data_IF_661450229640
#
_entry.id   IF_661450229640
#
_cell.length_a   1.000
_cell.length_b   1.000
_cell.length_c   1.000
_cell.angle_alpha   90.00
_cell.angle_beta   90.00
_cell.angle_gamma   90.00
#
_symmetry.space_group_name_H-M   'P 1'
#
loop_
_entity.id
_entity.type
_entity.pdbx_description
1 polymer ?
#
# COMPACT_ATOMS: atom_id res chain seq x y z
N UNK A 1 -11.70 23.79 15.78
CA UNK A 1 -11.47 22.68 15.34
C UNK A 1 -10.51 22.56 14.24
N UNK A 2 -10.63 23.81 12.87
CA UNK A 2 -9.94 23.60 11.67
C UNK A 2 -8.27 23.39 11.73
N UNK A 3 -7.84 24.47 12.73
CA UNK A 3 -6.61 24.69 13.32
C UNK A 3 -5.57 23.01 13.25
N UNK A 4 -6.52 22.42 14.76
CA UNK A 4 -5.73 21.14 14.98
C UNK A 4 -5.65 19.99 14.38
N UNK A 5 -6.53 20.05 13.10
CA UNK A 5 -6.43 19.25 11.98
C UNK A 5 -5.57 19.08 10.99
N UNK A 6 -5.20 20.69 10.69
CA UNK A 6 -4.46 21.14 9.88
C UNK A 6 -2.65 20.69 10.70
N UNK A 7 -2.89 21.02 12.02
CA UNK A 7 -1.42 20.52 12.67
C UNK A 7 -1.06 19.26 12.94
N UNK A 8 -2.65 18.25 12.94
CA UNK A 8 -2.08 17.20 13.11
C UNK A 8 -1.30 16.35 12.01
N UNK A 9 -2.43 17.12 10.59
CA UNK A 9 -2.14 16.57 8.94
C UNK A 9 -0.83 16.68 9.23
N UNK A 10 -0.11 17.93 9.30
CA UNK A 10 1.37 18.37 9.01
C UNK A 10 2.12 17.60 9.69
N UNK A 11 2.03 17.55 11.17
CA UNK A 11 2.80 16.47 11.71
C UNK A 11 2.88 14.83 11.26
N UNK A 12 2.13 14.60 10.83
CA UNK A 12 1.77 13.24 10.39
C UNK A 12 2.27 13.39 8.71
N UNK A 13 2.41 13.96 8.39
CA UNK A 13 3.51 14.24 6.81
C UNK A 13 4.44 14.14 7.11
N UNK A 14 5.15 15.20 8.00
CA UNK A 14 6.32 15.45 8.49
C UNK A 14 6.98 14.31 9.21
N UNK A 15 6.33 13.40 9.94
CA UNK A 15 6.86 12.27 10.38
C UNK A 15 7.13 11.01 9.97
N UNK A 16 6.03 11.07 8.26
CA UNK A 16 6.33 10.33 7.72
C UNK A 16 7.68 10.97 6.72
N UNK A 17 7.98 11.61 6.17
CA UNK A 17 8.87 12.20 5.58
C UNK A 17 10.52 11.50 6.36
N UNK A 18 10.29 11.80 7.73
CA UNK A 18 11.47 11.67 8.22
C UNK A 18 11.51 10.10 8.25
N UNK A 19 10.58 9.12 8.83
CA UNK A 19 10.51 7.88 8.45
C UNK A 19 11.18 6.96 6.94
N UNK A 20 10.78 7.98 6.25
CA UNK A 20 11.33 7.99 4.43
C UNK A 20 13.20 8.29 4.52
N UNK A 21 13.02 9.33 5.17
CA UNK A 21 14.44 9.54 5.12
C UNK A 21 15.27 8.69 6.01
N UNK A 22 14.82 7.99 7.10
CA UNK A 22 16.18 6.76 7.84
C UNK A 22 15.75 5.90 7.29
N UNK A 23 14.44 5.40 6.68
CA UNK A 23 14.35 3.82 5.86
C UNK A 23 15.77 4.22 4.76
N UNK A 24 15.96 5.13 3.89
CA UNK A 24 16.51 5.24 2.66
C UNK A 24 18.53 5.07 3.76
N UNK A 25 18.01 5.77 4.60
CA UNK A 25 19.64 5.76 5.00
C UNK A 25 20.28 4.78 5.70
N UNK A 26 18.93 3.41 6.00
CA UNK A 26 19.22 2.76 6.70
C UNK A 26 19.35 1.59 5.24
N UNK A 27 18.88 1.72 4.36
CA UNK A 27 19.14 0.98 2.96
C UNK A 27 20.32 1.24 2.38
N UNK A 28 20.99 2.43 2.82
CA UNK A 28 22.56 2.84 2.12
C UNK A 28 23.44 1.94 2.81
N UNK A 29 23.38 2.06 4.26
CA UNK A 29 24.13 1.66 5.21
C UNK A 29 24.04 0.13 5.31
N UNK A 30 23.07 -0.40 4.56
CA UNK A 30 22.75 -1.99 4.49
C UNK A 30 22.44 -2.72 5.80
N UNK A 31 21.98 -1.63 6.82
CA UNK A 31 21.44 -1.83 8.47
C UNK A 31 19.68 -2.29 8.14
N UNK A 32 18.97 -2.21 7.03
CA UNK A 32 17.69 -2.17 6.59
C UNK A 32 17.54 -3.54 7.37
N UNK A 33 17.02 -4.24 7.69
CA UNK A 33 16.34 -5.21 8.18
C UNK A 33 14.72 -5.48 7.74
N UNK A 34 14.27 -6.42 7.22
CA UNK A 34 12.66 -7.00 7.06
C UNK A 34 12.34 -7.60 8.31
N UNK A 35 11.35 -7.30 8.21
CA UNK A 35 10.74 -7.83 9.71
C UNK A 35 9.77 -8.81 8.78
N UNK A 36 9.38 -10.08 8.85
CA UNK A 36 9.09 -11.46 8.45
C UNK A 36 7.85 -11.58 9.13
N UNK A 37 6.92 -11.57 8.62
CA UNK A 37 6.11 -12.18 9.13
C UNK A 37 4.83 -13.34 8.50
N UNK A 38 4.12 -14.26 8.98
CA UNK A 38 3.15 -14.58 8.31
C UNK A 38 1.64 -14.36 8.25
N UNK A 39 1.00 -13.68 6.56
CA UNK A 39 -0.04 -13.08 6.69
C UNK A 39 -1.02 -13.25 5.37
N UNK A 40 -2.25 -13.46 5.45
CA UNK A 40 -2.86 -13.14 3.93
C UNK A 40 -2.79 -11.88 3.54
N UNK A 41 -3.02 -12.11 1.91
CA UNK A 41 -2.47 -11.13 1.33
C UNK A 41 -3.94 -10.15 1.48
N UNK A 42 -4.72 -10.82 1.39
CA UNK A 42 -6.17 -9.58 1.84
C UNK A 42 -6.29 -9.09 2.95
N UNK A 43 -5.62 -9.11 3.69
CA UNK A 43 -5.89 -8.58 5.04
C UNK A 43 -4.97 -7.44 4.25
N UNK A 44 -3.90 -7.24 4.02
CA UNK A 44 -3.34 -5.97 3.72
C UNK A 44 -4.19 -5.22 2.36
N UNK A 45 -4.99 -5.80 1.60
CA UNK A 45 -6.05 -4.65 0.69
C UNK A 45 -6.97 -4.78 0.88
N UNK A 46 -7.73 -5.21 1.66
CA UNK A 46 -8.91 -4.84 2.69
C UNK A 46 -8.80 -3.79 3.89
N UNK A 47 -7.74 -3.47 4.21
CA UNK A 47 -6.99 -2.64 5.31
C UNK A 47 -6.54 -1.20 4.12
N UNK A 48 -6.25 -1.40 2.41
CA UNK A 48 -5.73 -0.29 1.87
C UNK A 48 -7.07 0.26 1.19
N UNK A 49 -8.05 -0.90 1.07
CA UNK A 49 -9.12 -0.46 0.24
C UNK A 49 -10.06 0.75 1.19
N UNK A 50 -10.23 0.06 2.44
CA UNK A 50 -11.24 0.88 3.34
C UNK A 50 -10.48 2.52 3.41
N UNK A 51 -9.14 2.86 3.90
CA UNK A 51 -8.57 4.12 4.05
C UNK A 51 -9.17 4.81 2.64
N UNK A 52 -8.90 4.29 1.39
CA UNK A 52 -8.87 5.02 0.68
C UNK A 52 -10.92 5.05 -0.48
N UNK A 53 -11.27 3.98 -0.17
CA UNK A 53 -12.89 4.08 -0.62
C UNK A 53 -12.96 5.64 -0.76
N UNK A 54 -13.07 5.93 0.56
CA UNK A 54 -14.16 7.42 1.03
C UNK A 54 -13.69 7.95 0.52
N UNK A 55 -12.22 8.18 0.66
CA UNK A 55 -11.54 9.13 -0.66
C UNK A 55 -11.22 9.46 -1.53
N UNK A 56 -11.60 8.54 -2.62
CA UNK A 56 -11.84 8.13 -3.99
C UNK A 56 -13.46 8.04 -4.18
N UNK A 57 -14.45 8.27 -3.61
CA UNK A 57 -15.84 8.26 -3.71
C UNK A 57 -16.20 9.72 -3.53
N UNK A 58 -15.50 10.50 -2.95
CA UNK A 58 -15.58 11.85 -2.90
C UNK A 58 -14.95 12.75 -3.79
N UNK A 59 -13.55 11.94 -4.52
CA UNK A 59 -13.41 12.45 -5.80
C UNK A 59 -14.38 12.27 -7.22
N UNK A 60 -15.08 11.39 -7.01
CA UNK A 60 -15.68 10.77 -8.07
C UNK A 60 -15.29 9.35 -8.65
N UNK A 61 -13.97 8.96 -8.15
CA UNK A 61 -13.15 7.95 -8.87
C UNK A 61 -13.75 6.53 -7.97
N UNK A 62 -13.92 5.47 -8.81
CA UNK A 62 -13.99 4.09 -8.38
C UNK A 62 -13.12 3.23 -7.92
N UNK A 63 -12.96 2.91 -6.87
CA UNK A 63 -11.67 2.42 -6.24
C UNK A 63 -12.33 1.00 -6.45
N UNK A 64 -11.20 0.02 -6.88
CA UNK A 64 -11.77 -1.83 -6.57
C UNK A 64 -10.32 -2.16 -6.52
N UNK A 65 -10.87 -4.07 -6.23
CA UNK A 65 -9.64 -4.59 -5.71
C UNK A 65 -10.06 -5.51 -6.30
N UNK A 66 -8.81 -6.33 -7.44
CA UNK A 66 -9.21 -7.81 -8.44
C UNK A 66 -8.13 -8.47 -7.48
N UNK A 67 -8.81 -9.85 -7.47
CA UNK A 67 -7.64 -10.59 -7.05
C UNK A 67 -8.42 -12.06 -7.18
N UNK A 68 -8.00 -13.39 -7.24
CA UNK A 68 -8.70 -14.58 -7.36
C UNK A 68 -8.83 -15.18 -6.02
N UNK A 69 -9.81 -16.25 -5.89
CA UNK A 69 -10.17 -16.54 -4.62
C UNK A 69 -8.82 -17.52 -3.94
N UNK A 70 -8.08 -18.02 -5.09
CA UNK A 70 -6.90 -18.64 -4.74
C UNK A 70 -6.37 -17.78 -4.13
N UNK A 71 -6.00 -16.45 -4.48
CA UNK A 71 -4.90 -15.33 -4.28
C UNK A 71 -5.35 -15.07 -2.85
N UNK A 72 -6.39 -14.58 -2.60
CA UNK A 72 -7.26 -14.28 -1.61
C UNK A 72 -7.02 -14.88 -0.03
N UNK A 73 -6.81 -16.14 -0.33
CA UNK A 73 -6.33 -17.29 0.80
C UNK A 73 -5.08 -17.32 0.71
N UNK A 74 -3.72 -16.60 0.08
CA UNK A 74 -2.54 -17.05 -0.10
C UNK A 74 -2.04 -16.37 1.66
N UNK A 75 -1.43 -17.35 2.15
CA UNK A 75 -0.64 -17.01 3.09
C UNK A 75 1.01 -16.75 2.55
N UNK A 76 1.43 -15.38 2.56
CA UNK A 76 2.57 -14.86 2.44
C UNK A 76 3.77 -14.77 3.91
N UNK A 77 4.81 -15.44 3.87
CA UNK A 77 5.64 -14.81 4.51
C UNK A 77 6.96 -13.95 4.29
N UNK A 78 6.72 -12.86 4.63
CA UNK A 78 7.38 -11.35 4.24
C UNK A 78 6.99 -10.33 5.03
N UNK A 79 7.60 -8.95 4.95
CA UNK A 79 7.33 -8.09 6.06
C UNK A 79 5.86 -7.35 5.74
N UNK A 80 4.86 -7.70 6.28
CA UNK A 80 3.30 -7.38 6.38
C UNK A 80 3.44 -5.87 6.25
N UNK A 81 4.08 -5.08 6.89
CA UNK A 81 4.10 -3.37 6.98
C UNK A 81 4.69 -2.69 5.56
N UNK A 82 5.85 -3.13 5.06
CA UNK A 82 6.57 -2.48 3.87
C UNK A 82 5.67 -2.92 2.60
N UNK A 83 5.25 -4.16 2.62
CA UNK A 83 3.97 -4.08 1.66
C UNK A 83 2.46 -3.30 1.36
N UNK A 84 2.34 -3.25 2.60
CA UNK A 84 1.29 -2.12 3.25
C UNK A 84 1.96 -1.13 2.52
N UNK A 85 3.09 -0.26 3.23
CA UNK A 85 4.04 0.95 3.00
C UNK A 85 3.45 0.79 0.99
N UNK A 86 4.36 0.09 0.64
CA UNK A 86 4.71 0.40 -0.63
C UNK A 86 2.95 0.61 -1.90
N UNK A 87 2.13 -0.47 -1.06
CA UNK A 87 0.75 -0.22 -2.08
C UNK A 87 0.38 1.04 -1.33
N UNK A 88 -0.02 1.47 -0.58
CA UNK A 88 -0.33 2.81 -0.19
C UNK A 88 0.04 4.07 -1.22
N UNK A 89 1.39 3.85 -0.98
CA UNK A 89 1.97 4.90 -1.66
C UNK A 89 1.57 5.21 -3.15
N UNK A 90 1.83 3.96 -3.72
CA UNK A 90 1.30 3.67 -5.26
C UNK A 90 -0.51 3.69 -5.44
N UNK A 91 -1.17 3.34 -4.71
CA UNK A 91 -2.67 4.33 -4.33
C UNK A 91 -2.64 5.83 -4.31
N UNK A 92 -1.88 6.30 -3.21
CA UNK A 92 -1.71 7.84 -2.90
C UNK A 92 -1.20 8.55 -4.15
N UNK A 93 -0.60 8.16 -5.05
CA UNK A 93 0.20 8.56 -6.48
C UNK A 93 -0.77 8.58 -7.17
N UNK A 94 -2.09 7.42 -7.78
CA UNK A 94 -2.68 6.90 -8.53
C UNK A 94 -3.94 8.41 -8.20
N UNK A 95 -4.56 8.27 -7.17
CA UNK A 95 -5.46 9.55 -6.38
C UNK A 95 -5.40 11.03 -6.62
N UNK A 96 -3.82 10.75 -6.90
CA UNK A 96 -3.08 12.45 -6.79
C UNK A 96 -3.62 13.08 -8.25
N UNK A 97 -3.01 11.91 -9.27
CA UNK A 97 -2.81 11.89 -10.75
C UNK A 97 -3.91 11.69 -11.52
N UNK A 98 -5.08 10.94 -10.73
CA UNK A 98 -6.22 10.73 -11.86
C UNK A 98 -7.48 11.61 -11.16
N UNK A 99 -8.26 12.63 -12.17
CA UNK A 99 -9.32 13.27 -12.00
C UNK A 99 -10.38 12.85 -12.16
N UNK A 100 -10.45 11.61 -13.80
CA UNK A 100 -12.26 10.86 -13.46
C UNK A 100 -11.30 8.95 -13.90
N UNK A 101 -12.61 8.56 -13.58
CA UNK A 101 -12.46 7.24 -14.06
C UNK A 101 -12.27 6.33 -12.40
N UNK A 102 -11.25 5.49 -12.93
CA UNK A 102 -10.86 4.28 -12.06
C UNK A 102 -9.38 4.15 -11.16
N UNK A 103 -9.32 3.56 -10.02
CA UNK A 103 -7.99 3.15 -9.79
C UNK A 103 -8.54 1.19 -9.49
N UNK A 104 -7.59 0.25 -9.97
CA UNK A 104 -7.63 -0.74 -9.89
C UNK A 104 -6.71 -1.57 -9.23
N UNK A 105 -6.56 -1.87 -7.89
CA UNK A 105 -5.52 -2.65 -7.39
C UNK A 105 -5.69 -4.04 -7.49
N UNK A 106 -4.79 -4.37 -8.30
CA UNK A 106 -4.91 -5.88 -8.31
C UNK A 106 -3.82 -7.02 -8.15
N UNK A 107 -4.22 -8.16 -7.45
CA UNK A 107 -3.25 -9.06 -6.94
C UNK A 107 -3.18 -10.67 -8.04
N UNK A 108 -2.31 -10.96 -8.42
CA UNK A 108 -2.61 -12.33 -8.73
C UNK A 108 -0.74 -12.52 -8.84
N UNK A 109 -1.31 -14.14 -8.64
CA UNK A 109 -0.04 -15.46 -8.85
C UNK A 109 0.62 -15.39 -10.22
N UNK A 110 1.74 -14.88 -10.90
CA UNK A 110 2.20 -15.09 -12.11
C UNK A 110 3.64 -16.25 -11.42
N UNK A 111 3.56 -16.84 -12.94
CA UNK A 111 4.61 -17.87 -12.69
C UNK A 111 5.93 -17.40 -13.58
N UNK A 112 7.49 -17.55 -12.92
CA UNK A 112 8.52 -16.91 -13.63
C UNK A 112 9.71 -17.28 -13.54
N UNK A 113 10.80 -17.54 -14.63
CA UNK A 113 11.38 -18.24 -14.52
C UNK A 113 11.90 -19.90 -13.33
N UNK A 114 10.49 -20.53 -13.43
CA UNK A 114 10.35 -21.32 -12.37
C UNK A 114 10.07 -21.19 -10.74
N UNK A 115 9.35 -20.13 -10.68
CA UNK A 115 9.35 -19.59 -9.83
C UNK A 115 7.84 -19.39 -9.34
N UNK A 116 6.65 -19.25 -8.21
CA UNK A 116 5.61 -18.79 -8.27
C UNK A 116 6.01 -17.24 -7.50
N UNK A 117 5.71 -16.43 -7.88
CA UNK A 117 5.38 -14.86 -7.63
C UNK A 117 4.53 -14.38 -7.32
N UNK A 118 4.03 -13.79 -6.38
CA UNK A 118 2.69 -12.91 -6.18
C UNK A 118 3.04 -11.84 -6.40
N UNK A 119 2.15 -10.76 -7.83
CA UNK A 119 2.49 -9.87 -8.27
C UNK A 119 1.24 -8.68 -7.86
N UNK A 120 2.13 -7.62 -7.60
CA UNK A 120 0.86 -6.29 -7.19
C UNK A 120 0.57 -5.10 -7.89
N UNK A 121 -0.05 -4.89 -8.76
CA UNK A 121 -0.21 -3.59 -9.28
C UNK A 121 -1.27 -2.39 -9.31
N UNK A 122 -1.08 -1.22 -8.98
CA UNK A 122 -2.18 -0.28 -8.90
C UNK A 122 -2.74 0.58 -10.03
#
# INVERSE_FOLDING_TARGET
MKFIKIGKSSSLLLLTLIEDVLNLSKMEAGTFTINKEIFQVCEILDEIYDIFSMQCEQKNIKLSVRMSNDVRKLNIFSDKSRIKQIIMNLVSNSMKFTFKGSITIECMNIWQRGRVFTKFSV
#
